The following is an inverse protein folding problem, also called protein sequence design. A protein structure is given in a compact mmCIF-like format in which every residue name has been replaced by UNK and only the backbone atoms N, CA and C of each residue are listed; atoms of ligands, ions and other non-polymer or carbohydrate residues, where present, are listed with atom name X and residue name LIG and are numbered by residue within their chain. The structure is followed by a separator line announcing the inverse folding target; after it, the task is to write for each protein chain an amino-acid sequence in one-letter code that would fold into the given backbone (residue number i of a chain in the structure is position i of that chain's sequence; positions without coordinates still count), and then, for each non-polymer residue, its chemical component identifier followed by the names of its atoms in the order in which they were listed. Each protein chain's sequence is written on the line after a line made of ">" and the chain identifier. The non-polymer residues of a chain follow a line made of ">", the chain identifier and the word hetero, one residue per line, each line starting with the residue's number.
data_IF_114928486737
#
_entry.id   IF_114928486737
#
_cell.length_a   1.000
_cell.length_b   1.000
_cell.length_c   1.000
_cell.angle_alpha   90.00
_cell.angle_beta   90.00
_cell.angle_gamma   90.00
#
_symmetry.space_group_name_H-M   'P 1'
#
loop_
_entity.id
_entity.type
_entity.pdbx_description
1 polymer ?
#
# COMPACT_ATOMS: atom_id res chain seq x y z
N UNK A 1 -2.92 3.99 -17.58
CA UNK A 1 -2.94 4.81 -16.10
C UNK A 1 -4.36 5.09 -16.07
N UNK A 2 -5.54 4.19 -14.81
CA UNK A 2 -6.76 4.80 -14.55
C UNK A 2 -6.52 5.48 -12.74
N UNK A 3 -7.70 5.46 -12.33
CA UNK A 3 -7.43 6.42 -11.51
C UNK A 3 -7.04 5.46 -10.17
N UNK A 4 -7.36 4.20 -10.23
CA UNK A 4 -6.57 3.74 -9.12
C UNK A 4 -5.28 3.26 -9.13
N UNK A 5 -4.87 2.96 -10.48
CA UNK A 5 -3.03 2.86 -10.40
C UNK A 5 -2.93 4.12 -10.30
N UNK A 6 -2.82 5.20 -10.44
CA UNK A 6 -2.35 6.33 -9.97
C UNK A 6 -2.42 6.84 -8.30
N UNK A 7 -3.43 6.36 -7.74
CA UNK A 7 -3.71 6.78 -6.31
C UNK A 7 -2.39 5.41 -5.61
N UNK A 8 -2.25 4.43 -6.30
CA UNK A 8 -1.27 3.68 -5.40
C UNK A 8 0.15 3.96 -5.69
N UNK A 9 0.38 4.44 -7.07
CA UNK A 9 1.92 4.51 -7.30
C UNK A 9 2.48 6.19 -7.31
N UNK A 10 1.27 7.31 -6.71
CA UNK A 10 1.94 8.47 -6.74
C UNK A 10 2.69 8.46 -5.02
N UNK A 11 2.11 8.02 -4.04
CA UNK A 11 2.96 7.82 -2.71
C UNK A 11 3.78 6.87 -3.19
N UNK A 12 3.91 5.91 -3.43
CA UNK A 12 5.18 4.83 -3.93
C UNK A 12 6.13 5.57 -4.45
N UNK A 13 6.16 6.50 -5.49
CA UNK A 13 6.99 7.34 -6.65
C UNK A 13 7.69 8.18 -5.46
N UNK A 14 6.79 9.18 -4.57
CA UNK A 14 7.43 9.98 -4.00
C UNK A 14 8.04 9.48 -2.94
N UNK A 15 8.00 8.59 -2.15
CA UNK A 15 8.70 7.54 -0.98
C UNK A 15 9.60 7.07 -1.55
N UNK A 16 10.27 6.68 -3.23
CA UNK A 16 10.98 6.31 -3.67
C UNK A 16 12.34 7.54 -4.20
N UNK A 17 11.66 8.67 -4.54
CA UNK A 17 12.34 9.64 -4.63
C UNK A 17 12.86 10.42 -3.16
N UNK A 18 12.22 10.11 -2.54
CA UNK A 18 12.71 10.85 -0.94
C UNK A 18 13.48 9.89 -0.53
N UNK A 19 13.52 8.72 -0.46
CA UNK A 19 14.75 7.52 -0.58
C UNK A 19 15.60 7.79 -0.94
N UNK A 20 15.69 8.30 -2.53
CA UNK A 20 16.69 8.37 -3.50
C UNK A 20 17.64 9.80 -3.40
N UNK A 21 16.87 11.08 -2.87
CA UNK A 21 17.35 12.34 -2.92
C UNK A 21 17.11 12.55 -1.74
N UNK A 22 17.04 12.68 -0.34
CA UNK A 22 16.86 12.69 1.05
C UNK A 22 18.07 12.62 1.49
N UNK A 23 18.94 13.66 2.20
CA UNK A 23 19.66 13.45 2.85
C UNK A 23 19.32 14.31 4.58
N UNK A 24 20.02 13.79 5.46
CA UNK A 24 19.62 14.24 6.94
C UNK A 24 19.89 16.13 6.86
N UNK A 25 20.66 16.28 6.06
CA UNK A 25 21.11 17.75 5.91
C UNK A 25 20.20 18.39 5.46
N UNK A 26 18.76 18.05 4.67
CA UNK A 26 18.04 18.94 3.86
C UNK A 26 16.42 18.11 4.75
N UNK A 27 16.69 17.52 5.85
CA UNK A 27 15.58 17.48 6.73
C UNK A 27 14.09 18.33 6.62
N UNK A 28 14.25 20.06 6.65
CA UNK A 28 13.02 20.61 5.77
C UNK A 28 12.59 20.56 4.61
N UNK A 29 13.61 20.46 3.86
CA UNK A 29 12.91 20.10 2.44
C UNK A 29 12.49 18.93 2.27
N UNK A 30 12.71 17.85 2.89
CA UNK A 30 12.21 16.46 2.90
C UNK A 30 10.95 16.28 3.34
N UNK A 31 10.66 16.84 4.59
CA UNK A 31 9.39 17.36 5.29
C UNK A 31 8.58 17.51 4.31
N UNK A 32 9.03 18.99 3.46
CA UNK A 32 7.94 19.32 2.91
C UNK A 32 7.58 18.57 1.20
N UNK A 33 8.42 18.29 0.74
CA UNK A 33 8.12 16.98 -0.50
C UNK A 33 7.48 15.50 -0.05
N UNK A 34 7.36 15.36 1.01
CA UNK A 34 6.55 14.75 1.40
C UNK A 34 5.40 14.65 2.06
N UNK A 35 4.98 15.94 2.15
CA UNK A 35 3.84 16.33 2.71
C UNK A 35 2.94 16.99 1.40
N UNK A 36 3.65 17.27 0.19
CA UNK A 36 3.34 17.53 -1.32
C UNK A 36 2.90 16.18 -1.64
N UNK A 37 3.99 15.35 -1.49
CA UNK A 37 2.90 13.75 -2.13
C UNK A 37 2.50 13.15 -1.33
N UNK A 38 1.92 13.45 -0.03
CA UNK A 38 0.68 12.97 0.60
C UNK A 38 -0.40 13.80 0.30
N UNK A 39 -0.59 14.88 0.08
CA UNK A 39 -1.26 16.01 -0.77
C UNK A 39 -1.76 15.39 -1.84
N UNK A 40 -0.79 15.20 -2.64
CA UNK A 40 -1.25 15.14 -3.97
C UNK A 40 -2.10 13.55 -3.98
N UNK A 41 -1.35 12.40 -3.09
CA UNK A 41 -2.02 11.48 -3.38
C UNK A 41 -3.72 11.31 -3.00
N UNK A 42 -3.35 12.43 -1.48
CA UNK A 42 -5.00 12.41 -1.13
C UNK A 42 -5.67 13.30 -2.19
N UNK A 43 -5.41 14.44 -3.06
CA UNK A 43 -6.15 14.51 -3.74
C UNK A 43 -6.65 14.32 -5.15
N UNK A 44 -5.83 12.54 -5.30
CA UNK A 44 -5.70 11.90 -6.37
C UNK A 44 -7.28 10.76 -6.25
N UNK A 45 -7.19 10.68 -4.73
CA UNK A 45 -8.64 10.15 -4.30
C UNK A 45 -10.09 10.55 -4.25
N UNK A 46 -9.83 11.85 -3.83
CA UNK A 46 -10.88 12.53 -4.37
C UNK A 46 -11.92 12.15 -5.10
N UNK A 47 -11.49 12.36 -6.78
CA UNK A 47 -12.64 12.08 -7.90
C UNK A 47 -13.08 10.77 -7.48
N UNK A 48 -12.40 9.74 -6.82
CA UNK A 48 -13.16 8.34 -6.60
C UNK A 48 -14.46 8.46 -5.65
N UNK A 49 -14.04 9.22 -4.88
CA UNK A 49 -15.67 9.93 -3.90
C UNK A 49 -16.73 10.40 -5.24
N UNK A 50 -16.26 11.34 -5.68
CA UNK A 50 -16.59 12.23 -6.11
C UNK A 50 -18.11 11.72 -7.49
N UNK A 51 -17.19 10.70 -8.08
CA UNK A 51 -17.41 9.96 -9.51
C UNK A 51 -18.17 8.39 -9.13
N UNK A 52 -18.35 8.31 -7.37
CA UNK A 52 -18.59 7.20 -7.17
C UNK A 52 -20.08 6.91 -7.51
N UNK A 53 -20.87 6.19 -8.38
CA UNK A 53 -21.97 5.64 -8.23
C UNK A 53 -22.62 4.74 -7.01
N UNK A 54 -23.45 5.69 -6.38
CA UNK A 54 -24.03 4.54 -5.04
C UNK A 54 -25.55 3.53 -5.27
N UNK A 55 -25.76 3.85 -7.15
CA UNK A 55 -26.80 3.29 -7.37
C UNK A 55 -26.72 1.82 -8.07
N UNK A 56 -25.54 1.05 -8.11
CA UNK A 56 -24.78 -0.08 -8.36
C UNK A 56 -24.24 -0.82 -7.60
N UNK A 57 -24.06 -2.01 -7.04
CA UNK A 57 -23.25 -2.84 -6.37
C UNK A 57 -22.42 -3.61 -7.18
N UNK A 58 -21.89 -3.10 -8.55
CA UNK A 58 -21.11 -3.39 -8.63
C UNK A 58 -19.07 -2.68 -8.32
N UNK A 59 -18.24 -3.62 -8.74
CA UNK A 59 -17.26 -3.04 -8.67
C UNK A 59 -16.65 -2.01 -10.06
N UNK A 60 -16.63 -0.88 -9.43
CA UNK A 60 -16.07 0.78 -9.99
C UNK A 60 -14.87 0.80 -9.90
N UNK A 61 -14.48 1.82 -10.89
CA UNK A 61 -12.73 1.96 -11.43
C UNK A 61 -12.14 0.67 -11.83
N UNK A 62 -13.10 0.11 -12.35
CA UNK A 62 -12.47 -1.32 -12.76
C UNK A 62 -10.91 -1.04 -13.72
N UNK A 63 -9.43 -1.35 -13.21
CA UNK A 63 -8.30 -1.69 -14.27
C UNK A 63 -7.83 -2.95 -14.22
N UNK A 64 -8.18 -3.79 -15.40
CA UNK A 64 -7.48 -4.58 -15.48
C UNK A 64 -6.42 -4.90 -16.84
N UNK A 65 -5.58 -5.59 -16.43
CA UNK A 65 -4.40 -5.76 -17.20
C UNK A 65 -3.34 -7.08 -17.27
N UNK A 66 -3.11 -8.25 -18.23
CA UNK A 66 -2.58 -9.25 -17.42
C UNK A 66 -1.30 -8.98 -16.94
N UNK A 67 -0.99 -9.85 -16.24
CA UNK A 67 0.38 -9.62 -15.66
C UNK A 67 1.32 -10.84 -15.74
N UNK A 68 0.72 -12.02 -14.55
CA UNK A 68 1.42 -13.25 -15.13
C UNK A 68 0.37 -14.03 -16.07
N UNK A 69 0.29 -14.42 -17.22
CA UNK A 69 0.01 -14.92 -18.00
C UNK A 69 -0.35 -16.54 -17.46
N UNK A 70 0.75 -17.20 -17.29
CA UNK A 70 0.50 -18.31 -17.40
C UNK A 70 -0.55 -19.19 -16.24
N UNK A 71 -0.16 -18.41 -14.91
CA UNK A 71 -1.16 -18.37 -14.03
C UNK A 71 -2.28 -18.10 -13.65
N UNK A 72 -2.77 -17.36 -14.60
CA UNK A 72 -4.09 -16.30 -15.04
C UNK A 72 -4.22 -15.32 -13.73
N UNK A 73 -2.80 -14.69 -13.64
CA UNK A 73 -3.17 -13.72 -12.58
C UNK A 73 -3.40 -11.96 -13.36
N UNK A 74 -4.16 -11.39 -12.63
CA UNK A 74 -4.37 -10.12 -13.63
C UNK A 74 -3.63 -9.09 -12.83
N UNK A 75 -3.25 -7.75 -13.01
CA UNK A 75 -3.13 -6.61 -12.42
C UNK A 75 -4.94 -6.14 -12.64
N UNK A 76 -5.74 -6.40 -11.84
CA UNK A 76 -7.23 -6.31 -11.39
C UNK A 76 -7.60 -5.43 -10.28
N UNK A 77 -7.40 -4.23 -10.58
CA UNK A 77 -8.06 -3.65 -9.14
C UNK A 77 -9.23 -2.97 -9.30
N UNK A 78 -10.57 -2.41 -8.56
CA UNK A 78 -11.45 -2.03 -8.32
C UNK A 78 -11.98 -1.80 -6.99
N UNK A 79 -13.36 -0.93 -6.87
CA UNK A 79 -13.61 -0.57 -5.86
C UNK A 79 -14.85 -0.13 -5.31
N UNK A 80 -15.54 -0.97 -4.29
CA UNK A 80 -16.84 -0.85 -3.86
C UNK A 80 -16.89 0.36 -3.07
N UNK A 81 -18.26 -0.07 -2.46
CA UNK A 81 -18.56 1.02 -1.36
C UNK A 81 -17.99 0.97 0.19
N UNK A 82 -17.20 -0.32 0.33
CA UNK A 82 -16.53 -0.11 1.80
C UNK A 82 -15.17 0.16 1.14
N UNK A 83 -14.54 -0.29 0.44
CA UNK A 83 -12.88 -0.48 -0.19
C UNK A 83 -12.60 1.27 -0.07
N UNK A 84 -13.55 1.86 -0.79
CA UNK A 84 -13.56 3.45 -1.81
C UNK A 84 -13.31 3.99 0.01
N UNK A 85 -14.26 4.19 1.15
CA UNK A 85 -13.76 4.71 2.25
C UNK A 85 -12.74 4.75 2.95
N UNK A 86 -12.25 2.92 3.15
CA UNK A 86 -10.65 2.58 3.46
C UNK A 86 -9.47 3.48 2.48
N UNK A 87 -9.93 3.27 1.38
CA UNK A 87 -8.71 4.17 0.21
C UNK A 87 -8.70 5.52 0.50
N UNK A 88 -9.78 6.42 0.88
CA UNK A 88 -9.68 7.54 1.05
C UNK A 88 -9.19 8.02 2.69
N UNK A 89 -9.62 6.97 3.32
CA UNK A 89 -9.24 7.01 4.60
C UNK A 89 -7.18 6.72 4.98
N UNK A 90 -7.04 6.09 3.69
CA UNK A 90 -5.32 5.22 4.23
C UNK A 90 -4.77 7.21 3.47
N UNK A 91 -5.22 7.07 2.41
CA UNK A 91 -4.85 8.75 2.18
C UNK A 91 -4.72 9.68 2.92
N UNK A 92 -5.74 10.07 3.97
CA UNK A 92 -6.04 11.03 4.78
C UNK A 92 -4.96 10.86 6.16
N UNK A 93 -5.13 9.81 6.51
CA UNK A 93 -4.24 9.25 7.75
C UNK A 93 -2.83 9.63 7.70
N UNK A 94 -2.26 9.13 6.13
CA UNK A 94 -0.90 9.31 5.73
C UNK A 94 -0.61 10.82 6.18
N UNK A 95 -1.02 12.38 5.14
CA UNK A 95 -1.30 13.18 5.54
C UNK A 95 -1.14 13.56 7.03
N UNK A 96 -1.83 13.19 7.88
CA UNK A 96 -1.90 13.45 9.29
C UNK A 96 -0.42 12.83 10.05
N UNK A 97 -0.39 11.77 9.50
CA UNK A 97 1.21 11.09 9.95
C UNK A 97 2.31 11.44 9.78
N UNK A 98 2.44 12.87 8.14
CA UNK A 98 3.30 13.02 8.02
C UNK A 98 3.86 14.66 8.98
N UNK A 99 2.66 15.26 9.03
CA UNK A 99 2.32 16.65 9.76
C UNK A 99 2.78 16.49 11.39
N UNK A 100 1.74 14.75 11.47
CA UNK A 100 1.96 14.74 13.09
C UNK A 100 3.92 14.29 13.30
N UNK A 101 4.15 13.78 12.49
CA UNK A 101 5.67 13.07 12.85
C UNK A 101 6.75 14.42 12.53
N UNK A 102 6.08 15.57 12.07
CA UNK A 102 7.22 16.34 11.87
C UNK A 102 8.16 16.87 12.41
N UNK A 103 7.87 17.13 13.79
CA UNK A 103 9.21 17.66 14.66
C UNK A 103 9.39 16.09 15.98
N UNK A 104 8.72 15.26 15.61
CA UNK A 104 8.83 14.07 16.74
C UNK A 104 10.42 13.13 15.78
N UNK A 105 10.62 12.98 14.73
CA UNK A 105 11.31 12.55 14.08
C UNK A 105 12.60 13.20 13.92
N UNK A 106 13.56 13.43 14.03
CA UNK A 106 14.94 13.68 13.73
C UNK A 106 15.65 13.13 13.43
N UNK A 107 15.79 11.97 12.97
CA UNK A 107 17.06 11.06 12.41
C UNK A 107 16.00 10.23 11.29
N UNK A 108 17.39 10.29 10.53
CA UNK A 108 16.67 9.60 8.79
C UNK A 108 15.14 9.88 8.36
N UNK A 109 15.24 11.42 8.50
CA UNK A 109 13.98 12.22 8.28
C UNK A 109 13.12 11.12 6.60
N UNK A 110 14.11 11.39 6.17
CA UNK A 110 13.75 10.59 4.45
C UNK A 110 13.88 9.10 4.63
N UNK A 111 14.30 8.28 5.14
CA UNK A 111 13.62 6.73 5.04
C UNK A 111 12.33 6.96 6.36
N UNK A 112 11.70 7.51 7.01
CA UNK A 112 11.16 7.45 7.64
C UNK A 112 9.55 8.32 6.91
N UNK A 113 9.93 9.33 6.51
CA UNK A 113 8.80 9.72 5.49
C UNK A 113 8.63 8.76 3.91
N UNK A 114 9.71 8.82 3.46
CA UNK A 114 9.85 7.58 2.26
C UNK A 114 8.72 6.92 2.55
N UNK A 115 9.33 5.71 3.51
CA UNK A 115 8.77 4.50 4.07
C UNK A 115 6.72 4.84 4.49
N UNK A 116 6.70 5.41 4.75
CA UNK A 116 5.41 5.95 5.15
C UNK A 116 4.47 6.09 3.76
N UNK A 117 5.33 6.75 3.16
CA UNK A 117 4.55 7.28 1.80
C UNK A 117 4.28 5.94 0.62
N UNK A 118 5.59 4.90 0.65
CA UNK A 118 5.14 3.56 0.11
C UNK A 118 4.16 3.12 0.67
N UNK A 119 4.08 2.25 2.58
CA UNK A 119 3.15 2.06 2.74
C UNK A 119 1.91 2.24 2.63
N UNK A 120 1.69 4.17 2.26
CA UNK A 120 0.14 3.84 2.22
C UNK A 120 -0.10 3.69 0.46
N UNK A 121 0.73 3.72 -0.18
CA UNK A 121 0.38 3.14 -1.58
C UNK A 121 0.02 1.81 -1.95
N UNK A 122 0.76 0.74 -0.75
CA UNK A 122 0.60 -0.25 -0.65
C UNK A 122 -0.71 -0.87 -0.20
N UNK A 123 -0.56 -0.19 0.84
CA UNK A 123 -2.20 -0.20 1.54
C UNK A 123 -3.61 -0.27 0.55
N UNK A 124 -3.31 1.00 -0.31
CA UNK A 124 -4.55 1.49 -1.27
C UNK A 124 -4.24 0.02 -2.27
N UNK A 125 -3.20 -0.14 -2.27
CA UNK A 125 -3.44 -1.44 -3.17
C UNK A 125 -4.00 -2.54 -2.83
N UNK A 126 -4.04 -3.14 -1.35
CA UNK A 126 -4.07 -4.03 -0.70
C UNK A 126 -5.94 -3.55 -0.69
N UNK A 127 -6.24 -2.62 -0.27
CA UNK A 127 -8.04 -2.33 -0.71
C UNK A 127 -8.75 -2.25 -2.06
N UNK A 128 -7.71 -1.81 -3.05
CA UNK A 128 -7.89 -1.78 -3.88
C UNK A 128 -7.64 -3.03 -5.17
N UNK A 129 -7.48 -4.24 -4.37
CA UNK A 129 -6.86 -5.51 -5.37
C UNK A 129 -8.32 -6.41 -5.25
N UNK A 130 -8.63 -6.54 -6.92
CA UNK A 130 -9.43 -7.77 -6.95
C UNK A 130 -8.84 -9.02 -7.37
N UNK A 131 -8.02 -9.28 -7.76
CA UNK A 131 -6.82 -10.45 -8.17
C UNK A 131 -6.07 -11.08 -6.27
N UNK A 132 -6.36 -12.31 -5.88
CA UNK A 132 -6.06 -13.13 -4.99
C UNK A 132 -4.13 -13.08 -4.79
N UNK A 133 -3.53 -13.01 -5.80
CA UNK A 133 -2.40 -13.20 -5.97
C UNK A 133 -2.23 -11.83 -6.08
N UNK A 134 -2.82 -10.52 -6.56
CA UNK A 134 -2.10 -9.23 -6.45
C UNK A 134 -2.39 -9.15 -4.98
N UNK A 135 -3.71 -9.28 -4.55
CA UNK A 135 -3.87 -8.58 -3.21
C UNK A 135 -3.04 -9.23 -2.15
N UNK A 136 -2.15 -10.75 -2.15
CA UNK A 136 -1.36 -11.23 -1.69
C UNK A 136 -0.09 -10.25 -1.86
N UNK A 137 0.50 -10.43 -3.22
CA UNK A 137 1.72 -9.46 -3.26
C UNK A 137 1.58 -7.84 -2.63
N UNK A 138 0.34 -7.00 -2.75
CA UNK A 138 0.36 -5.85 -1.93
C UNK A 138 0.74 -5.95 -0.35
N UNK A 139 -0.24 -7.29 0.13
CA UNK A 139 -0.19 -7.48 1.48
C UNK A 139 1.30 -7.38 2.26
N UNK A 140 1.74 -8.24 1.50
CA UNK A 140 3.44 -8.89 1.70
C UNK A 140 4.25 -7.81 1.50
N UNK A 141 4.04 -7.55 0.60
CA UNK A 141 5.21 -6.16 0.52
C UNK A 141 4.80 -4.60 1.70
N UNK A 142 3.82 -5.01 2.21
CA UNK A 142 3.33 -3.75 3.50
C UNK A 142 4.29 -4.20 4.76
N UNK A 143 4.84 -5.54 4.64
CA UNK A 143 5.38 -5.81 5.90
C UNK A 143 7.08 -5.34 5.89
N UNK A 144 7.62 -4.47 4.68
CA UNK A 144 8.87 -4.51 4.37
C UNK A 144 9.29 -2.89 5.17
N UNK A 145 7.80 -1.49 4.95
CA UNK A 145 8.32 -0.70 5.27
C UNK A 145 7.69 -0.77 6.81
N UNK A 146 6.66 -1.48 7.23
CA UNK A 146 6.24 -1.11 8.64
C UNK A 146 8.02 -2.40 9.57
N UNK A 147 8.41 -3.08 8.96
CA UNK A 147 9.20 -3.94 9.95
C UNK A 147 10.82 -2.47 10.05
N UNK A 148 10.63 -1.87 9.01
CA UNK A 148 12.14 -0.86 9.22
C UNK A 148 11.15 0.42 10.33
N UNK A 149 10.32 0.74 9.96
CA UNK A 149 9.60 2.12 10.59
C UNK A 149 9.65 1.50 12.48
N UNK A 150 9.39 0.06 12.45
CA UNK A 150 9.43 -0.31 14.22
C UNK A 150 11.11 -0.60 14.38
N UNK A 151 11.91 -0.98 13.39
CA UNK A 151 12.80 -1.16 13.72
C UNK A 151 14.02 -0.32 14.05
N UNK A 152 13.75 0.75 13.28
CA UNK A 152 14.59 2.34 13.37
C UNK A 152 13.98 3.09 14.20
N UNK A 153 12.21 3.36 14.75
CA UNK A 153 11.94 4.58 15.16
C UNK A 153 11.05 3.89 16.40
N UNK A 154 11.14 2.30 16.79
CA UNK A 154 10.87 1.94 17.71
C UNK A 154 11.21 2.52 19.00
N UNK A 155 10.91 1.70 20.34
CA UNK A 155 11.04 1.93 21.78
C UNK A 155 12.27 1.20 21.63
N UNK A 156 12.60 1.19 23.16
CA UNK A 156 14.17 0.54 23.58
C UNK A 156 14.25 -1.39 23.26
N UNK A 157 13.13 -1.83 23.08
CA UNK A 157 12.99 -3.20 22.52
C UNK A 157 12.56 -3.41 20.92
N UNK A 158 12.52 -2.15 20.18
CA UNK A 158 12.45 -1.88 18.89
C UNK A 158 12.62 -2.97 18.02
N UNK A 159 14.10 -3.73 17.79
CA UNK A 159 14.52 -5.20 17.14
C UNK A 159 13.91 -6.01 17.41
N UNK A 160 13.49 -6.14 18.40
CA UNK A 160 12.94 -7.77 19.11
C UNK A 160 11.59 -7.56 18.55
N UNK A 161 10.54 -6.27 18.76
CA UNK A 161 9.18 -5.97 18.24
C UNK A 161 9.49 -5.95 16.79
N UNK A 162 10.09 -5.55 16.15
CA UNK A 162 10.37 -5.63 15.08
C UNK A 162 10.54 -7.30 13.74
N UNK A 163 11.25 -7.89 14.65
CA UNK A 163 11.44 -9.19 14.24
C UNK A 163 10.49 -10.44 14.73
N UNK A 164 9.62 -10.01 15.59
CA UNK A 164 8.63 -10.62 16.76
C UNK A 164 7.44 -10.38 15.37
N UNK A 165 7.18 -9.11 14.92
CA UNK A 165 6.29 -8.65 14.22
C UNK A 165 6.18 -9.30 13.10
N UNK A 166 7.43 -9.30 12.06
CA UNK A 166 7.82 -9.77 10.63
C UNK A 166 7.71 -11.14 10.81
N UNK A 167 7.95 -11.93 11.76
CA UNK A 167 8.17 -13.32 11.46
C UNK A 167 6.30 -13.80 11.94
N UNK A 168 5.77 -13.08 13.24
CA UNK A 168 4.23 -13.58 13.22
C UNK A 168 3.33 -13.55 11.95
N UNK A 169 3.71 -12.11 11.20
CA UNK A 169 2.72 -11.77 10.24
C UNK A 169 3.01 -12.81 8.54
N UNK A 170 4.73 -12.72 8.90
CA UNK A 170 5.35 -13.76 7.64
C UNK A 170 4.52 -15.02 7.63
N UNK A 171 4.35 -15.75 8.74
CA UNK A 171 3.99 -16.71 9.37
C UNK A 171 2.40 -17.15 8.87
N UNK A 172 2.01 -16.31 9.46
CA UNK A 172 0.11 -15.81 9.18
C UNK A 172 -0.28 -15.82 7.58
N UNK A 173 0.83 -14.92 7.03
CA UNK A 173 0.37 -15.19 5.31
C UNK A 173 0.69 -16.16 4.55
N UNK A 174 1.80 -16.84 4.83
CA UNK A 174 2.23 -18.08 4.40
C UNK A 174 1.43 -18.74 4.16
N UNK A 175 0.34 -19.13 5.64
CA UNK A 175 -0.86 -20.01 5.88
C UNK A 175 -1.60 -19.19 4.64
N UNK A 176 -2.09 -18.02 4.13
CA UNK A 176 -3.06 -17.78 3.31
C UNK A 176 -2.65 -17.96 1.90
N UNK A 177 -1.47 -17.99 1.55
CA UNK A 177 -0.75 -18.08 0.59
C UNK A 177 -0.74 -19.70 0.26
N UNK A 178 -0.64 -20.87 1.13
CA UNK A 178 -1.26 -22.14 1.15
C UNK A 178 -2.59 -22.10 0.42
N UNK A 179 -3.64 -21.32 1.04
CA UNK A 179 -4.98 -21.40 0.92
C UNK A 179 -4.94 -20.69 -0.56
N UNK A 180 -4.55 -20.00 -1.25
CA UNK A 180 -4.84 -19.26 -2.49
C UNK A 180 -4.27 -20.05 -3.44
N UNK A 181 -3.26 -20.50 -2.98
CA UNK A 181 -2.88 -21.92 -3.87
C UNK A 181 -3.73 -23.18 -4.15
N UNK A 182 -4.17 -23.52 -3.27
CA UNK A 182 -5.13 -24.76 -3.29
C UNK A 182 -6.14 -24.00 -3.40
N UNK A 183 -7.12 -23.07 -3.21
CA UNK A 183 -8.27 -22.75 -4.24
C UNK A 183 -7.90 -22.52 -5.48
N UNK A 184 -6.76 -22.06 -6.22
CA UNK A 184 -6.42 -22.00 -7.10
C UNK A 184 -6.85 -23.71 -8.25
N UNK A 185 -5.89 -24.58 -7.16
CA UNK A 185 -5.55 -25.91 -8.03
C UNK A 185 -7.02 -26.38 -8.54
N UNK A 186 -7.71 -26.36 -6.94
CA UNK A 186 -9.17 -27.02 -7.47
C UNK A 186 -10.14 -26.15 -7.69
N UNK A 187 -9.63 -24.77 -8.10
CA UNK A 187 -11.09 -23.88 -9.15
C UNK A 187 -10.59 -24.05 -10.95
N UNK A 188 -9.31 -25.00 -10.90
CA UNK A 188 -9.14 -25.03 -12.41
C UNK A 188 -10.68 -26.33 -12.83
N UNK A 189 -11.23 -26.13 -14.18
CA UNK A 189 -11.64 -27.32 -14.92
C UNK A 189 -11.39 -28.56 -14.93
N UNK A 190 -11.33 -29.72 -14.11
CA UNK A 190 -10.97 -30.83 -14.21
C UNK A 190 -10.52 -31.12 -15.42
N UNK A 191 -9.68 -31.33 -16.41
CA UNK A 191 -9.60 -31.46 -18.05
C UNK A 191 -10.71 -32.47 -18.90
N UNK A 192 -11.07 -33.57 -17.42
CA UNK A 192 -12.15 -34.18 -17.66
C UNK A 192 -13.49 -34.36 -17.96
N UNK A 193 -14.06 -33.16 -17.64
CA UNK A 193 -15.71 -32.49 -17.62
C UNK A 193 -15.36 -31.85 -18.75
#
# INVERSE_FOLDING_TARGET
>A
MGLLSLAIWTPIAFGIILLALGRDDRAKAVRWLALVGALVSFLLTLPLYTRFDTSTAAMQFVEKSPWIERFSVNYHLGVDGISLWFVLLTAFINVVVIIGSWEAITTKVNQYMGAFLILSGLIIGVFCALDGMLFYVFFEATLIPMYLIIGIWGGPNKIYAAFKFFLYTLMGSLLMLVALIYLYIKSKPSPDL
#
